data_IF_450794537713
#
_entry.id   IF_450794537713
#
_cell.length_a   1.000
_cell.length_b   1.000
_cell.length_c   1.000
_cell.angle_alpha   90.00
_cell.angle_beta   90.00
_cell.angle_gamma   90.00
#
_symmetry.space_group_name_H-M   'P 1'
#
loop_
_entity.id
_entity.type
_entity.pdbx_description
1 polymer ?
#
# COMPACT_ATOMS: atom_id res chain seq x y z
N UNK A 1 6.16 -7.04 70.01
CA UNK A 1 7.44 -6.75 68.77
C UNK A 1 7.11 -7.81 68.00
N UNK A 2 7.28 -7.43 66.54
CA UNK A 2 6.77 -7.15 65.70
C UNK A 2 6.87 -8.05 64.60
N UNK A 3 5.20 -7.46 63.92
CA UNK A 3 4.90 -8.63 62.85
C UNK A 3 5.40 -8.05 61.15
N UNK A 4 5.91 -9.04 60.67
CA UNK A 4 6.77 -8.91 59.44
C UNK A 4 5.76 -9.47 58.78
N UNK A 5 4.45 -9.61 58.65
CA UNK A 5 3.26 -9.90 57.40
C UNK A 5 2.19 -8.91 56.46
N UNK A 6 3.32 -7.55 56.44
CA UNK A 6 2.50 -6.82 55.61
C UNK A 6 3.28 -6.18 54.55
N UNK A 7 4.55 -6.55 54.38
CA UNK A 7 5.76 -6.65 53.32
C UNK A 7 5.48 -6.96 52.42
N UNK A 8 5.11 -8.72 52.07
CA UNK A 8 5.12 -9.28 50.94
C UNK A 8 4.43 -9.07 49.98
N UNK A 9 2.83 -8.77 50.74
CA UNK A 9 1.59 -8.73 49.71
C UNK A 9 1.87 -7.32 48.88
N UNK A 10 2.44 -6.37 49.19
CA UNK A 10 2.82 -5.07 48.24
C UNK A 10 3.83 -5.12 47.33
N UNK A 11 4.56 -6.39 47.27
CA UNK A 11 6.07 -7.14 46.01
C UNK A 11 5.26 -7.27 44.57
N UNK A 12 3.71 -7.96 45.22
CA UNK A 12 3.69 -8.83 44.04
C UNK A 12 2.67 -7.52 43.15
N UNK A 13 2.00 -6.28 43.48
CA UNK A 13 0.83 -5.59 42.33
C UNK A 13 1.73 -5.09 41.67
N UNK A 14 3.32 -5.03 41.76
CA UNK A 14 4.32 -4.13 40.92
C UNK A 14 4.45 -4.53 39.43
N UNK A 15 4.26 -5.78 39.39
CA UNK A 15 4.43 -7.00 38.40
C UNK A 15 3.31 -6.81 36.94
N UNK A 16 2.52 -6.17 37.01
CA UNK A 16 1.55 -5.65 36.27
C UNK A 16 1.58 -5.01 35.36
N UNK A 17 2.58 -4.97 34.52
CA UNK A 17 3.32 -3.83 33.38
C UNK A 17 2.39 -4.61 32.58
N UNK A 18 1.20 -3.48 32.00
CA UNK A 18 0.67 -3.95 30.89
C UNK A 18 1.60 -3.96 29.44
N UNK A 19 2.04 -5.33 28.63
CA UNK A 19 2.91 -5.15 27.66
C UNK A 19 2.35 -3.97 26.60
N UNK A 20 2.90 -3.08 26.50
CA UNK A 20 2.38 -2.29 25.51
C UNK A 20 2.61 -3.42 24.20
N UNK A 21 1.38 -4.21 23.97
CA UNK A 21 1.64 -4.82 22.42
C UNK A 21 1.35 -3.43 21.42
N UNK A 22 1.96 -3.52 20.79
CA UNK A 22 2.33 -2.51 20.25
C UNK A 22 0.94 -2.97 18.88
N UNK A 23 0.40 -1.78 18.46
CA UNK A 23 -1.04 -2.76 17.55
C UNK A 23 -0.54 -2.78 16.23
N UNK A 24 -1.45 -4.27 15.60
CA UNK A 24 -0.58 -4.88 14.67
C UNK A 24 -1.04 -4.19 13.25
N UNK A 25 0.48 -4.02 12.86
CA UNK A 25 -0.22 -3.68 11.39
C UNK A 25 -1.09 -4.00 10.73
N UNK A 26 -1.80 -2.80 9.85
CA UNK A 26 -2.72 -3.68 9.04
C UNK A 26 -2.38 -4.01 7.77
N UNK A 27 -2.03 -5.48 7.71
CA UNK A 27 -1.67 -5.79 6.46
C UNK A 27 -3.13 -6.44 5.62
N UNK A 28 -3.98 -6.45 6.24
CA UNK A 28 -5.33 -7.03 5.46
C UNK A 28 -6.24 -5.77 4.77
N UNK A 29 -6.86 -6.20 4.07
CA UNK A 29 -7.91 -5.48 2.95
C UNK A 29 -8.72 -6.06 2.47
N UNK A 30 -10.25 -6.25 2.96
CA UNK A 30 -11.02 -7.42 2.47
C UNK A 30 -10.54 -8.89 2.76
N UNK A 31 -10.06 -9.56 1.70
CA UNK A 31 -9.93 -10.72 1.34
C UNK A 31 -8.30 -10.88 1.57
N UNK A 32 -7.65 -9.92 0.84
CA UNK A 32 -6.37 -10.01 0.14
C UNK A 32 -5.28 -9.13 1.88
N UNK A 33 -4.21 -10.09 2.02
CA UNK A 33 -3.38 -9.92 2.81
C UNK A 33 -1.60 -9.52 2.34
N UNK A 34 -1.43 -8.26 2.66
CA UNK A 34 0.39 -7.80 2.10
C UNK A 34 0.88 -8.60 2.76
N UNK A 35 2.29 -8.78 1.82
CA UNK A 35 3.42 -10.26 2.13
C UNK A 35 2.95 -11.60 1.97
N UNK A 36 1.95 -11.79 1.62
CA UNK A 36 1.08 -13.16 1.90
C UNK A 36 1.74 -13.45 0.33
N UNK A 37 1.66 -14.83 -0.45
CA UNK A 37 1.98 -14.99 -1.96
C UNK A 37 0.84 -14.89 -2.61
N UNK A 38 0.78 -13.66 -3.82
CA UNK A 38 -0.38 -13.25 -4.76
C UNK A 38 -0.76 -14.33 -5.27
N UNK A 39 -0.36 -15.18 -6.00
CA UNK A 39 -1.15 -16.74 -5.99
C UNK A 39 -2.39 -17.21 -5.31
N UNK A 40 -2.37 -16.96 -4.20
CA UNK A 40 -3.35 -17.70 -3.38
C UNK A 40 -4.92 -16.82 -3.57
N UNK A 41 -4.63 -15.83 -4.48
CA UNK A 41 -5.69 -14.71 -5.25
C UNK A 41 -6.04 -14.79 -5.82
N UNK A 42 -5.19 -16.04 -7.21
CA UNK A 42 -5.63 -16.02 -8.18
C UNK A 42 -7.09 -16.18 -8.81
N UNK A 43 -7.92 -17.21 -7.87
CA UNK A 43 -9.83 -16.90 -7.80
C UNK A 43 -10.52 -15.52 -8.30
N UNK A 44 -9.85 -14.70 -7.71
CA UNK A 44 -9.78 -12.92 -7.79
C UNK A 44 -10.02 -12.49 -9.05
N UNK A 45 -8.89 -13.08 -9.65
CA UNK A 45 -8.53 -12.18 -11.22
C UNK A 45 -9.09 -12.76 -12.19
N UNK A 46 -8.65 -11.76 -13.03
CA UNK A 46 -9.34 -11.93 -14.86
C UNK A 46 -8.41 -12.84 -15.27
N UNK A 47 -7.39 -13.74 -14.84
CA UNK A 47 -7.14 -14.31 -15.01
C UNK A 47 -5.64 -13.98 -16.13
N UNK A 48 -5.67 -12.95 -16.20
CA UNK A 48 -4.66 -12.16 -17.58
C UNK A 48 -3.15 -12.82 -15.99
N UNK A 49 -2.14 -12.84 -16.82
CA UNK A 49 -0.90 -13.12 -16.39
C UNK A 49 0.03 -11.72 -16.27
N UNK A 50 0.09 -11.67 -14.78
CA UNK A 50 0.28 -10.44 -14.28
C UNK A 50 0.91 -9.10 -15.28
N UNK A 51 1.02 -8.17 -15.84
CA UNK A 51 1.62 -7.24 -16.26
C UNK A 51 2.67 -6.58 -16.18
N UNK A 52 4.09 -6.59 -16.42
CA UNK A 52 5.10 -5.77 -15.81
C UNK A 52 4.42 -4.47 -16.42
N UNK A 53 4.62 -3.52 -15.09
CA UNK A 53 4.23 -2.01 -15.73
C UNK A 53 5.20 -1.70 -16.22
N UNK A 54 5.41 -1.10 -16.70
CA UNK A 54 6.59 -0.59 -18.05
C UNK A 54 7.34 0.88 -17.07
N UNK A 55 6.29 1.48 -16.23
CA UNK A 55 6.58 2.67 -15.57
C UNK A 55 7.18 2.56 -13.82
N UNK A 56 7.30 0.84 -13.69
CA UNK A 56 7.49 0.09 -12.50
C UNK A 56 8.08 -1.34 -12.88
N UNK A 57 9.49 -1.43 -13.66
CA UNK A 57 9.65 -2.60 -14.32
C UNK A 57 9.70 -3.89 -13.05
N UNK A 58 10.22 -3.45 -11.53
CA UNK A 58 10.59 -4.80 -10.77
C UNK A 58 8.61 -5.01 -10.25
N UNK A 59 7.97 -4.44 -10.80
CA UNK A 59 6.42 -4.82 -10.36
C UNK A 59 5.61 -5.78 -11.73
N UNK A 60 4.73 -6.25 -11.13
CA UNK A 60 4.12 -7.32 -11.50
C UNK A 60 2.48 -6.64 -11.54
N UNK A 61 1.13 -6.26 -12.30
CA UNK A 61 -0.02 -6.05 -11.60
C UNK A 61 -0.85 -7.53 -12.68
N UNK A 62 -1.53 -7.80 -11.48
CA UNK A 62 -2.82 -8.51 -12.15
C UNK A 62 -3.85 -7.64 -11.85
N UNK A 63 -4.98 -7.66 -12.61
CA UNK A 63 -6.66 -6.91 -12.43
C UNK A 63 -7.35 -8.04 -11.82
N UNK A 64 -8.20 -7.80 -11.06
CA UNK A 64 -9.25 -7.84 -10.09
C UNK A 64 -10.42 -8.15 -10.91
N UNK A 65 -10.96 -9.44 -11.10
CA UNK A 65 -12.51 -9.84 -12.00
C UNK A 65 -13.18 -8.41 -11.34
N UNK A 66 -14.57 -7.71 -11.98
CA UNK A 66 -15.22 -7.08 -11.48
C UNK A 66 -16.48 -8.43 -10.73
N UNK A 67 -17.00 -7.59 -9.17
CA UNK A 67 -17.17 -8.09 -8.12
C UNK A 67 -17.20 -9.92 -7.92
N UNK A 68 -15.89 -9.93 -7.89
CA UNK A 68 -14.69 -10.87 -7.46
C UNK A 68 -14.97 -10.90 -5.73
N UNK A 69 -15.45 -9.24 -5.43
CA UNK A 69 -14.99 -8.90 -4.23
C UNK A 69 -16.30 -7.98 -3.82
N UNK A 70 -17.22 -7.97 -2.88
CA UNK A 70 -18.85 -7.44 -2.94
C UNK A 70 -18.04 -5.99 -3.21
N UNK A 71 -19.31 -5.01 -3.76
CA UNK A 71 -19.22 -3.71 -3.98
C UNK A 71 -18.16 -3.33 -4.99
N UNK A 72 -16.88 -3.83 -5.07
CA UNK A 72 -15.80 -3.61 -6.13
C UNK A 72 -15.84 -4.36 -6.99
N UNK A 73 -15.91 -3.25 -8.19
CA UNK A 73 -15.93 -3.21 -9.74
C UNK A 73 -14.76 -3.57 -10.64
N UNK A 74 -13.56 -3.45 -10.10
CA UNK A 74 -12.56 -4.00 -10.32
C UNK A 74 -11.09 -3.20 -9.30
N UNK A 75 -10.12 -3.07 -10.00
CA UNK A 75 -8.99 -3.16 -8.74
C UNK A 75 -7.78 -4.11 -9.23
N UNK A 76 -6.66 -4.00 -8.46
CA UNK A 76 -5.60 -4.54 -9.46
C UNK A 76 -4.65 -4.93 -7.44
N UNK A 77 -3.76 -6.28 -8.17
CA UNK A 77 -2.96 -7.25 -7.24
C UNK A 77 -1.29 -6.78 -8.00
N UNK A 78 -0.86 -5.94 -7.36
CA UNK A 78 0.77 -5.99 -7.67
C UNK A 78 1.49 -6.86 -6.71
N UNK A 79 2.29 -7.63 -6.96
CA UNK A 79 3.29 -8.36 -6.67
C UNK A 79 5.04 -8.04 -7.17
N UNK A 80 5.76 -7.93 -6.29
CA UNK A 80 7.41 -7.53 -6.84
C UNK A 80 7.64 -9.56 -7.58
N UNK A 81 9.05 -8.78 -8.69
CA UNK A 81 9.37 -10.10 -9.70
C UNK A 81 10.56 -9.85 -10.19
N UNK A 82 11.56 -9.17 -8.61
CA UNK A 82 13.17 -8.53 -8.44
C UNK A 82 13.61 -9.46 -7.80
N UNK A 83 13.15 -10.05 -6.57
CA UNK A 83 13.91 -10.83 -5.39
C UNK A 83 13.41 -12.26 -5.75
N UNK A 84 11.81 -12.88 -6.14
CA UNK A 84 12.00 -13.57 -6.75
C UNK A 84 10.79 -14.50 -6.25
N UNK A 85 10.48 -13.82 -4.96
CA UNK A 85 9.04 -13.95 -4.33
C UNK A 85 8.04 -13.42 -4.64
N UNK A 86 7.06 -14.02 -5.27
CA UNK A 86 5.62 -13.21 -5.83
C UNK A 86 4.76 -12.76 -4.76
N UNK A 87 5.12 -11.88 -3.43
CA UNK A 87 4.34 -11.51 -2.90
C UNK A 87 3.67 -10.60 -3.18
N UNK A 88 2.48 -10.35 -2.70
CA UNK A 88 1.69 -9.17 -2.51
C UNK A 88 2.09 -8.15 -2.18
N UNK A 89 2.62 -6.93 -2.51
CA UNK A 89 2.83 -5.74 -2.08
C UNK A 89 1.88 -4.84 -1.89
N UNK A 90 0.99 -4.44 -2.94
CA UNK A 90 0.17 -3.82 -3.28
C UNK A 90 -0.91 -4.42 -3.54
N UNK A 91 -2.26 -3.61 -3.07
CA UNK A 91 -4.05 -3.75 -3.26
C UNK A 91 -4.45 -2.71 -3.24
N UNK A 92 -5.47 -2.79 -4.84
CA UNK A 92 -6.23 -1.42 -5.12
C UNK A 92 -7.57 -1.65 -5.31
N UNK A 93 -7.96 -1.32 -4.61
CA UNK A 93 -9.58 -1.37 -4.83
C UNK A 93 -10.41 -0.46 -5.14
N UNK A 94 -11.45 -0.42 -6.55
CA UNK A 94 -12.16 0.52 -6.87
C UNK A 94 -13.38 0.08 -6.63
N UNK A 95 -14.37 1.55 -5.94
CA UNK A 95 -15.86 0.87 -5.96
C UNK A 95 -16.92 0.86 -6.78
N UNK A 96 -18.26 0.28 -7.12
CA UNK A 96 -18.95 0.57 -7.66
C UNK A 96 -19.25 2.27 -7.76
N UNK A 97 -20.15 2.26 -6.23
CA UNK A 97 -20.30 3.58 -5.68
C UNK A 97 -19.12 4.46 -5.70
N UNK A 98 -19.44 5.44 -7.06
CA UNK A 98 -18.44 6.37 -6.88
C UNK A 98 -18.82 7.46 -6.19
N UNK A 99 -19.57 7.57 -5.39
CA UNK A 99 -20.46 9.16 -4.72
C UNK A 99 -19.18 9.64 -3.55
N UNK A 100 -18.88 11.13 -3.69
CA UNK A 100 -18.37 11.56 -2.15
C UNK A 100 -19.29 11.15 -0.80
N UNK A 101 -20.37 10.62 -0.87
CA UNK A 101 -21.01 10.21 0.25
C UNK A 101 -20.44 8.76 0.75
N UNK A 102 -20.26 8.10 -0.33
CA UNK A 102 -19.62 6.69 0.54
C UNK A 102 -18.02 6.99 0.39
N UNK A 103 -17.05 7.70 -0.39
CA UNK A 103 -15.99 8.39 0.24
C UNK A 103 -15.58 8.36 1.54
N UNK A 104 -16.72 9.50 2.42
CA UNK A 104 -16.71 10.22 3.58
C UNK A 104 -17.43 9.03 4.80
N UNK A 105 -18.04 8.13 3.93
CA UNK A 105 -18.19 7.15 4.91
C UNK A 105 -17.21 6.02 5.05
N UNK A 106 -16.21 5.96 4.65
CA UNK A 106 -15.39 4.86 4.77
C UNK A 106 -14.26 5.99 5.30
N UNK A 107 -13.52 7.48 4.86
CA UNK A 107 -12.80 8.15 5.80
C UNK A 107 -13.15 8.40 7.17
N UNK A 108 -14.74 8.15 7.34
CA UNK A 108 -15.01 8.32 9.04
C UNK A 108 -15.02 7.16 9.34
N UNK A 109 -15.11 5.59 8.77
CA UNK A 109 -14.55 4.19 9.50
C UNK A 109 -12.78 4.37 9.74
N UNK A 110 -12.33 4.55 8.86
CA UNK A 110 -10.59 4.88 8.82
C UNK A 110 -10.48 5.83 9.70
N UNK A 111 -10.61 7.10 10.07
CA UNK A 111 -9.87 8.01 11.19
C UNK A 111 -10.89 7.63 12.65
N UNK A 112 -12.17 6.66 12.29
CA UNK A 112 -12.29 5.80 13.68
C UNK A 112 -11.52 4.94 14.18
N UNK A 113 -10.92 4.30 13.12
CA UNK A 113 -10.10 3.03 13.80
C UNK A 113 -8.78 3.66 13.69
N UNK A 114 -8.23 4.84 13.12
CA UNK A 114 -6.71 4.91 12.87
C UNK A 114 -6.44 6.18 13.45
N UNK A 115 -7.22 7.18 13.78
CA UNK A 115 -6.84 8.30 14.15
C UNK A 115 -7.21 9.31 12.90
N UNK A 116 -6.46 10.75 12.78
CA UNK A 116 -5.92 11.55 12.05
C UNK A 116 -5.22 10.51 10.77
N UNK A 117 -6.04 11.13 9.27
CA UNK A 117 -4.70 10.78 8.61
C UNK A 117 -3.55 11.70 8.75
N UNK A 118 -2.45 11.01 8.10
CA UNK A 118 -0.82 11.74 8.07
C UNK A 118 -0.42 12.66 7.04
N UNK A 119 -1.79 12.73 6.09
CA UNK A 119 -1.07 13.43 5.12
C UNK A 119 -2.14 13.12 3.68
N UNK A 120 -2.57 14.51 3.31
CA UNK A 120 -3.87 15.22 2.25
C UNK A 120 -2.59 14.99 0.56
N UNK A 121 -2.92 14.30 -0.06
CA UNK A 121 -2.51 13.66 -1.58
C UNK A 121 -3.49 14.06 -2.70
N UNK A 122 -4.56 14.89 -2.35
CA UNK A 122 -5.41 15.58 -2.97
C UNK A 122 -4.61 16.03 -4.28
N UNK A 123 -5.58 17.10 -5.04
CA UNK A 123 -5.72 18.10 -5.28
C UNK A 123 -6.15 19.89 -5.08
N UNK A 124 -5.56 20.76 -5.38
CA UNK A 124 -5.65 22.09 -4.49
C UNK A 124 -7.27 22.28 -4.69
N UNK A 125 -7.73 21.94 -6.02
CA UNK A 125 -9.45 22.41 -6.67
C UNK A 125 -9.88 21.37 -6.07
N UNK A 126 -9.66 20.36 -5.21
CA UNK A 126 -10.64 19.06 -4.76
C UNK A 126 -11.36 18.52 -5.60
N UNK A 127 -10.83 18.42 -7.22
CA UNK A 127 -10.84 17.05 -7.75
C UNK A 127 -10.87 16.00 -7.76
N UNK A 128 -9.67 15.70 -7.08
CA UNK A 128 -8.91 14.95 -5.74
C UNK A 128 -8.79 15.04 -4.88
N UNK A 129 -9.77 14.02 -4.01
CA UNK A 129 -9.69 14.23 -2.45
C UNK A 129 -8.68 12.79 -2.09
N UNK A 130 -7.62 13.01 -1.55
CA UNK A 130 -6.99 11.61 -1.33
C UNK A 130 -6.15 11.76 0.61
N UNK A 131 -6.53 10.78 1.14
CA UNK A 131 -5.86 10.46 2.73
C UNK A 131 -5.01 9.85 2.83
N UNK A 132 -4.10 9.94 3.41
CA UNK A 132 -3.33 8.99 3.42
C UNK A 132 -2.82 8.72 5.08
N UNK A 133 -2.79 7.15 5.12
CA UNK A 133 -2.29 7.14 6.66
C UNK A 133 -0.87 5.76 6.36
N UNK A 134 0.04 6.20 7.35
CA UNK A 134 1.77 5.66 7.41
C UNK A 134 1.56 5.01 8.56
N UNK A 135 1.77 3.48 8.64
CA UNK A 135 2.02 2.40 9.53
C UNK A 135 2.75 2.16 9.91
N UNK A 136 3.82 1.99 10.48
CA UNK A 136 5.39 1.44 10.99
C UNK A 136 5.42 0.63 12.33
N UNK A 137 6.18 -0.46 11.95
CA UNK A 137 6.68 -0.83 13.13
C UNK A 137 8.20 -1.95 12.77
N UNK A 138 9.10 -1.90 13.41
CA UNK A 138 10.55 -2.02 13.05
C UNK A 138 10.99 -1.78 11.64
N UNK A 139 11.29 -2.77 10.87
CA UNK A 139 11.39 -2.69 9.40
C UNK A 139 10.04 -2.74 8.57
N UNK A 140 9.42 -2.66 8.80
CA UNK A 140 8.27 -3.09 7.76
C UNK A 140 7.23 -1.34 8.51
N UNK A 141 6.95 -1.03 7.24
CA UNK A 141 6.24 0.49 6.69
C UNK A 141 4.75 -0.20 5.70
N UNK A 142 3.51 0.14 6.25
CA UNK A 142 2.34 0.03 5.25
C UNK A 142 1.89 1.71 5.10
N UNK A 143 1.70 1.65 3.79
CA UNK A 143 0.60 2.94 3.65
C UNK A 143 -0.80 2.37 3.12
N UNK A 144 -1.63 3.74 3.65
CA UNK A 144 -2.91 3.02 3.03
C UNK A 144 -3.81 4.28 2.64
N UNK A 145 -4.10 4.63 1.34
CA UNK A 145 -4.41 5.51 1.07
C UNK A 145 -6.31 5.69 0.59
N UNK A 146 -6.94 6.26 1.22
CA UNK A 146 -8.46 6.72 0.71
C UNK A 146 -8.31 7.90 -0.20
N UNK A 147 -8.92 7.19 -1.45
CA UNK A 147 -8.90 8.22 -2.33
C UNK A 147 -10.22 8.69 -3.03
N UNK A 148 -10.60 9.48 -3.86
CA UNK A 148 -12.22 9.89 -4.27
C UNK A 148 -11.85 10.73 -5.58
N UNK A 149 -12.18 10.91 -6.56
CA UNK A 149 -12.00 11.78 -7.86
C UNK A 149 -13.20 11.76 -8.37
N UNK A 150 -13.42 13.15 -8.98
CA UNK A 150 -14.55 13.62 -10.11
C UNK A 150 -13.93 13.47 -11.44
N UNK A 151 -12.94 13.46 -11.38
CA UNK A 151 -11.59 13.60 -13.09
C UNK A 151 -11.93 12.78 -13.72
N UNK A 152 -12.32 12.53 -15.13
CA UNK A 152 -12.44 11.79 -15.93
C UNK A 152 -11.15 11.00 -16.77
N UNK A 153 -10.09 11.71 -16.11
CA UNK A 153 -8.54 11.82 -16.95
C UNK A 153 -7.76 10.85 -15.30
N UNK A 154 -7.79 11.14 -14.37
CA UNK A 154 -7.94 10.53 -13.40
C UNK A 154 -8.76 9.22 -12.61
N UNK A 155 -9.20 8.53 -13.38
CA UNK A 155 -10.11 7.62 -12.80
C UNK A 155 -10.97 7.48 -11.71
N UNK A 156 -12.51 8.01 -12.40
CA UNK A 156 -13.23 8.49 -11.40
C UNK A 156 -13.97 7.55 -10.31
N UNK A 157 -14.15 8.10 -9.45
CA UNK A 157 -15.00 7.58 -8.13
C UNK A 157 -14.12 6.90 -6.71
N UNK A 158 -14.36 6.10 -5.84
CA UNK A 158 -13.80 5.73 -4.78
C UNK A 158 -12.80 4.80 -5.21
N UNK A 159 -12.01 4.57 -4.30
CA UNK A 159 -10.89 3.75 -4.19
C UNK A 159 -9.95 3.84 -2.75
N UNK A 160 -9.60 2.70 -2.43
CA UNK A 160 -8.53 2.17 -1.67
C UNK A 160 -6.91 1.76 -2.34
N UNK A 161 -6.21 2.20 -1.68
CA UNK A 161 -4.56 1.69 -2.01
C UNK A 161 -4.05 1.44 -0.90
N UNK A 162 -3.57 0.19 -0.82
CA UNK A 162 -2.79 -0.73 1.17
C UNK A 162 -1.42 -0.69 -0.22
N UNK A 163 -0.49 -0.42 0.41
CA UNK A 163 1.16 -0.83 0.16
C UNK A 163 1.55 -1.36 0.79
N UNK A 164 2.48 -2.38 1.09
CA UNK A 164 3.39 -2.80 1.93
C UNK A 164 4.73 -1.98 1.34
N UNK A 165 5.32 -0.67 2.17
CA UNK A 165 6.38 0.18 1.55
C UNK A 165 7.80 -0.61 1.46
N UNK A 166 7.79 -1.07 2.78
CA UNK A 166 9.29 -2.08 3.04
C UNK A 166 9.92 -3.15 2.14
N UNK A 167 8.40 -3.89 1.43
CA UNK A 167 9.15 -5.16 0.90
C UNK A 167 8.67 -4.03 -0.61
N UNK A 168 8.41 -3.26 -1.13
CA UNK A 168 8.58 -2.34 -2.17
C UNK A 168 9.73 -1.76 -2.63
N UNK A 169 10.26 -1.53 -1.25
CA UNK A 169 11.32 -0.54 -1.36
C UNK A 169 12.64 -1.56 -1.33
N UNK A 170 12.64 -3.14 -1.24
CA UNK A 170 13.41 -4.20 -1.21
C UNK A 170 13.40 -4.39 -2.74
N UNK A 171 12.17 -4.77 -2.99
CA UNK A 171 11.82 -4.69 -5.27
C UNK A 171 12.75 -4.01 -6.09
N UNK A 172 12.17 -2.65 -5.35
CA UNK A 172 13.34 -1.26 -5.87
C UNK A 172 14.63 -1.68 -5.97
N UNK A 173 15.27 -1.87 -4.85
CA UNK A 173 16.60 -2.01 -4.64
C UNK A 173 17.18 -2.69 -5.19
N UNK A 174 16.70 -4.28 -5.16
CA UNK A 174 16.96 -4.88 -6.37
C UNK A 174 17.28 -4.50 -7.28
N UNK A 175 15.95 -4.21 -8.11
CA UNK A 175 16.02 -4.20 -9.55
C UNK A 175 16.98 -2.57 -9.81
N UNK A 176 17.24 -1.81 -9.12
CA UNK A 176 18.02 -0.56 -9.40
C UNK A 176 19.42 -1.47 -9.34
N UNK A 177 19.90 -2.12 -8.86
CA UNK A 177 21.43 -2.76 -8.62
C UNK A 177 21.21 -3.55 -9.31
N UNK A 178 20.94 -4.38 -10.54
CA UNK A 178 20.73 -5.05 -11.47
C UNK A 178 20.60 -4.23 -12.66
N UNK A 179 19.74 -2.39 -12.39
CA UNK A 179 19.75 -2.02 -13.61
C UNK A 179 21.14 -1.07 -14.17
N UNK A 180 21.61 -0.78 -12.84
CA UNK A 180 22.55 0.35 -12.63
C UNK A 180 24.40 -0.40 -13.69
N UNK A 181 24.29 -1.85 -13.39
CA UNK A 181 24.71 -3.23 -13.42
C UNK A 181 24.81 -2.90 -14.99
N UNK A 182 23.98 -3.37 -15.43
CA UNK A 182 23.64 -3.16 -16.64
C UNK A 182 23.37 -2.03 -17.92
N UNK A 183 23.38 -0.60 -17.32
CA UNK A 183 23.41 0.65 -17.47
C UNK A 183 25.00 0.53 -18.27
N UNK A 184 26.10 0.52 -16.84
CA UNK A 184 27.35 0.64 -17.03
C UNK A 184 27.57 -0.17 -17.93
N UNK A 185 27.32 -1.85 -18.23
CA UNK A 185 27.87 -2.57 -19.04
C UNK A 185 27.71 -2.29 -20.78
N UNK A 186 26.84 -1.04 -21.26
CA UNK A 186 26.59 -0.42 -22.29
C UNK A 186 27.25 0.85 -22.02
N UNK A 187 27.66 1.61 -21.63
CA UNK A 187 28.50 2.76 -21.88
C UNK A 187 28.32 4.14 -21.21
N UNK A 188 27.00 3.74 -20.13
CA UNK A 188 26.42 4.76 -19.38
C UNK A 188 24.87 5.46 -20.31
N UNK A 189 24.48 6.59 -19.69
CA UNK A 189 23.12 6.66 -20.00
C UNK A 189 23.84 7.77 -21.46
N UNK A 190 23.04 8.26 -22.30
CA UNK A 190 22.69 8.54 -23.79
C UNK A 190 22.82 10.06 -23.57
N UNK A 191 23.77 10.68 -24.07
CA UNK A 191 23.15 12.61 -23.94
C UNK A 191 22.11 12.96 -24.51
N UNK A 192 21.46 13.62 -24.56
CA UNK A 192 20.60 14.70 -25.34
C UNK A 192 21.69 15.32 -25.89
N UNK A 193 20.97 14.57 -27.09
CA UNK A 193 22.48 15.57 -28.25
C UNK A 193 21.46 17.49 -28.59
N UNK A 194 20.26 17.41 -28.68
CA UNK A 194 19.36 18.80 -29.44
C UNK A 194 17.94 18.61 -28.44
N UNK A 195 17.85 20.09 -27.60
CA UNK A 195 16.23 19.83 -27.22
C UNK A 195 15.75 20.11 -28.51
N UNK A 196 15.38 21.12 -29.29
CA UNK A 196 14.76 21.09 -30.17
C UNK A 196 14.58 19.73 -31.22
N UNK A 197 14.47 18.26 -30.49
CA UNK A 197 14.46 17.30 -30.88
C UNK A 197 12.83 17.03 -30.36
N UNK A 198 12.90 17.58 -29.07
CA UNK A 198 12.23 17.42 -27.81
C UNK A 198 10.38 18.32 -28.10
N UNK A 199 10.69 19.36 -28.65
CA UNK A 199 9.68 20.90 -28.15
C UNK A 199 8.92 20.15 -30.07
N UNK A 200 7.34 20.23 -29.51
CA UNK A 200 6.56 19.94 -30.71
C UNK A 200 6.45 21.24 -31.57
N UNK A 201 6.24 20.64 -33.07
CA UNK A 201 6.15 20.98 -33.66
C UNK A 201 4.87 22.01 -34.55
#
# INVERSE_FOLDING_TARGET
MKRPSAFIILALILLSAPCLAAEPLPLTLSVFTLGKDVDLYQSYCDGSQGLSQTDIPFLSETNLRADSVPGVRGGSLTHGNCLGDRKLLRVKLKFHDTSQKFFNALLKEYTKQFGEPDSYQGDTFKNVIAWQWNFARGKEAVSLLLMWSRDKEMRPGVSIKMTLESLLDAEYDCYKAAFDKQEKDQGGPTAIRNLNDFVPR
#
